data_IF_623858383172
#
_entry.id   IF_623858383172
#
_cell.length_a   1.000
_cell.length_b   1.000
_cell.length_c   1.000
_cell.angle_alpha   90.00
_cell.angle_beta   90.00
_cell.angle_gamma   90.00
#
_symmetry.space_group_name_H-M   'P 1'
#
loop_
_entity.id
_entity.type
_entity.pdbx_description
1 polymer ?
#
# COMPACT_ATOMS: atom_id res chain seq x y z
N UNK A 1 4.96 -5.94 13.38
CA UNK A 1 3.42 -5.93 13.13
C UNK A 1 3.12 -5.88 12.41
N UNK A 2 2.20 -7.06 11.57
CA UNK A 2 1.50 -6.65 10.54
C UNK A 2 0.04 -6.92 11.04
N UNK A 3 -1.06 -5.81 10.19
CA UNK A 3 -2.74 -5.99 10.42
C UNK A 3 -3.14 -5.18 9.54
N UNK A 4 -4.64 -4.92 9.41
CA UNK A 4 -5.48 -4.79 8.77
C UNK A 4 -6.59 -3.98 8.91
N UNK A 5 -7.45 -4.43 8.38
CA UNK A 5 -9.13 -3.64 8.58
C UNK A 5 -9.46 -1.90 8.26
N UNK A 6 -8.28 -1.44 8.60
CA UNK A 6 -8.44 0.39 8.44
C UNK A 6 -8.57 0.68 6.84
N UNK A 7 -8.27 0.00 6.10
CA UNK A 7 -8.55 0.40 4.47
C UNK A 7 -7.06 1.44 4.24
N UNK A 8 -6.45 1.77 5.18
CA UNK A 8 -5.50 2.50 5.33
C UNK A 8 -4.07 1.78 5.25
N UNK A 9 -3.06 1.80 4.00
CA UNK A 9 -1.90 0.94 4.05
C UNK A 9 -1.03 1.58 4.39
N UNK A 10 -0.30 1.33 5.28
CA UNK A 10 1.28 2.40 5.80
C UNK A 10 2.10 1.50 6.15
N UNK A 11 3.61 1.97 6.11
CA UNK A 11 4.77 1.09 6.58
C UNK A 11 5.38 2.42 7.76
N UNK A 12 5.78 2.41 8.86
CA UNK A 12 6.12 3.08 10.27
C UNK A 12 7.33 1.76 10.84
N UNK A 13 8.24 2.18 11.47
CA UNK A 13 8.88 1.98 12.38
C UNK A 13 8.51 2.74 13.72
N UNK A 14 7.92 1.99 14.60
CA UNK A 14 7.21 2.74 16.10
C UNK A 14 8.09 2.52 17.10
N UNK A 15 8.36 3.78 17.95
CA UNK A 15 8.65 2.98 19.68
C UNK A 15 7.93 2.84 20.55
N UNK A 16 7.18 1.91 20.90
CA UNK A 16 6.33 1.24 22.18
C UNK A 16 6.79 1.04 23.54
N UNK A 17 6.17 1.81 24.83
CA UNK A 17 6.69 1.85 25.79
C UNK A 17 6.58 0.40 26.05
N UNK A 18 8.03 -0.32 26.84
CA UNK A 18 7.79 -1.54 26.94
C UNK A 18 8.40 -2.61 26.37
N UNK A 19 8.58 -2.27 24.96
CA UNK A 19 9.40 -3.08 24.02
C UNK A 19 11.29 -2.47 24.25
N UNK A 20 12.26 -3.65 24.10
CA UNK A 20 13.48 -3.06 24.12
C UNK A 20 14.03 -2.46 22.92
N UNK A 21 13.10 -2.98 21.81
CA UNK A 21 13.59 -2.29 20.08
C UNK A 21 12.34 -1.23 19.93
N UNK A 22 12.90 -0.42 18.77
CA UNK A 22 11.84 -0.22 17.45
C UNK A 22 10.49 -1.52 16.83
N UNK A 23 9.86 -1.57 16.51
CA UNK A 23 8.67 -2.23 15.65
C UNK A 23 8.28 -1.81 14.99
N UNK A 24 8.57 -2.28 13.60
CA UNK A 24 8.42 -2.13 12.53
C UNK A 24 6.85 -2.35 12.38
N UNK A 25 5.88 -1.48 11.93
CA UNK A 25 4.54 -1.79 11.43
C UNK A 25 4.16 -1.70 10.81
N UNK A 26 3.27 -2.55 10.13
CA UNK A 26 2.92 -2.69 8.48
C UNK A 26 1.47 -2.81 8.38
N UNK A 27 0.56 -1.96 7.76
CA UNK A 27 -1.31 -2.36 7.74
C UNK A 27 -1.46 -2.09 6.10
N UNK A 28 -2.07 -3.25 5.92
CA UNK A 28 -2.31 -3.93 4.44
C UNK A 28 -3.30 -3.30 3.49
N UNK A 29 -4.54 -2.19 4.64
CA UNK A 29 -5.04 -1.36 3.96
C UNK A 29 -6.46 -2.12 3.69
N UNK A 30 -6.94 -1.46 2.55
CA UNK A 30 -7.91 -2.44 1.86
C UNK A 30 -8.27 -2.14 0.41
N UNK A 31 -9.00 -3.10 0.00
CA UNK A 31 -9.07 -3.12 -1.79
C UNK A 31 -10.90 -2.45 -2.05
N UNK A 32 -11.46 -1.73 -1.06
CA UNK A 32 -12.61 -1.44 -1.28
C UNK A 32 -12.57 -0.04 -1.39
N UNK A 33 -13.42 0.36 -2.20
CA UNK A 33 -13.82 1.96 -3.14
C UNK A 33 -15.27 2.30 -1.69
N UNK A 34 -15.20 3.05 -0.87
CA UNK A 34 -15.75 3.62 -0.18
C UNK A 34 -16.41 5.60 0.02
N UNK A 35 -15.95 6.33 -1.11
CA UNK A 35 -15.96 7.42 -0.85
C UNK A 35 -16.03 7.67 -2.40
N UNK A 36 -16.75 8.69 -3.04
CA UNK A 36 -17.10 9.65 -4.26
C UNK A 36 -15.59 9.47 -4.59
N UNK A 37 -15.61 10.73 -3.94
CA UNK A 37 -13.82 11.29 -3.74
C UNK A 37 -12.37 10.70 -3.18
N UNK A 38 -11.60 10.54 -4.62
CA UNK A 38 -10.59 9.67 -3.78
C UNK A 38 -9.80 9.76 -2.76
N UNK A 39 -9.81 9.01 -1.91
CA UNK A 39 -8.65 9.20 -0.46
C UNK A 39 -7.52 9.06 -0.46
N UNK A 40 -6.16 9.63 -0.37
CA UNK A 40 -5.03 9.87 -0.75
C UNK A 40 -4.30 8.65 0.33
N UNK A 41 -5.03 8.74 1.95
CA UNK A 41 -4.93 7.45 2.67
C UNK A 41 -5.27 5.66 2.58
N UNK A 42 -6.42 5.89 1.73
CA UNK A 42 -7.05 4.49 1.36
C UNK A 42 -6.22 3.83 0.21
N UNK A 43 -6.41 2.75 -0.22
CA UNK A 43 -5.05 1.72 -0.95
C UNK A 43 -5.27 0.38 -0.19
N UNK A 44 -4.48 -0.32 -1.10
CA UNK A 44 -4.17 -1.69 -0.57
C UNK A 44 -2.70 -1.65 -1.08
N UNK A 45 -1.55 -2.86 0.41
CA UNK A 45 -0.87 -3.11 0.09
C UNK A 45 -0.77 -4.79 0.29
N UNK A 46 0.33 -5.09 0.18
CA UNK A 46 0.43 -6.96 0.15
C UNK A 46 1.73 -7.09 1.07
N UNK A 47 1.90 -7.34 2.52
CA UNK A 47 3.51 -7.57 2.63
C UNK A 47 3.93 -8.97 2.65
N UNK A 48 4.74 -8.37 2.21
CA UNK A 48 5.95 -10.02 1.94
C UNK A 48 6.97 -9.87 3.12
N UNK A 49 7.14 -11.23 3.77
CA UNK A 49 7.98 -11.87 5.12
C UNK A 49 8.37 -12.80 4.67
N UNK A 50 10.16 -12.62 4.78
CA UNK A 50 11.41 -13.75 3.98
C UNK A 50 11.62 -14.53 5.73
N UNK A 51 12.37 -15.55 5.32
CA UNK A 51 12.59 -16.38 6.29
C UNK A 51 13.36 -15.96 7.64
N UNK A 52 14.05 -14.58 7.23
CA UNK A 52 14.77 -14.07 8.76
C UNK A 52 13.84 -12.78 9.07
N UNK A 53 12.53 -12.99 9.14
CA UNK A 53 11.15 -12.23 9.16
C UNK A 53 11.02 -10.71 8.89
N UNK A 54 12.32 -10.93 7.80
CA UNK A 54 11.82 -9.51 7.05
C UNK A 54 11.26 -8.76 6.71
N UNK A 55 10.20 -7.86 6.60
CA UNK A 55 8.74 -7.38 6.03
C UNK A 55 9.13 -5.98 5.31
N UNK A 56 8.37 -6.26 3.90
CA UNK A 56 8.03 -5.18 2.98
C UNK A 56 6.59 -5.27 2.75
N UNK A 57 6.86 -4.02 2.31
CA UNK A 57 5.37 -3.53 1.83
C UNK A 57 5.48 -3.48 0.35
N UNK A 58 4.37 -4.50 -0.09
CA UNK A 58 4.59 -3.99 -1.61
C UNK A 58 3.04 -2.99 -1.82
N UNK A 59 3.10 -1.99 -1.54
CA UNK A 59 2.11 -0.53 -1.79
C UNK A 59 1.86 -1.14 -3.51
N UNK A 60 0.45 -1.58 -3.43
CA UNK A 60 -0.61 -1.45 -4.78
C UNK A 60 -1.15 -1.04 -5.49
N UNK A 61 -1.85 0.37 -4.93
CA UNK A 61 -1.81 1.36 -4.73
C UNK A 61 -2.38 2.33 -3.31
N UNK A 62 -2.58 3.67 -3.99
CA UNK A 62 -2.77 4.69 -3.16
C UNK A 62 -4.30 4.88 -3.93
N UNK A 63 -5.58 5.60 -3.86
CA UNK A 63 -6.53 6.44 -4.50
C UNK A 63 -5.75 7.29 -4.25
N UNK A 64 -5.97 8.34 -6.12
CA UNK A 64 -5.23 9.32 -6.08
C UNK A 64 -6.14 10.21 -7.18
N UNK A 65 -6.18 11.27 -7.42
CA UNK A 65 -7.24 11.92 -8.36
C UNK A 65 -6.69 11.84 -9.75
N UNK A 66 -5.28 11.75 -9.69
CA UNK A 66 -3.99 11.29 -10.81
C UNK A 66 -3.94 10.07 -11.34
N UNK A 67 -4.29 9.23 -12.44
CA UNK A 67 -4.33 7.65 -12.47
C UNK A 67 -2.67 7.55 -12.66
N UNK A 68 -1.58 8.57 -12.79
CA UNK A 68 -0.31 8.21 -12.54
C UNK A 68 0.05 7.90 -11.22
N UNK A 69 -0.48 8.27 -10.49
CA UNK A 69 -0.03 8.15 -8.84
C UNK A 69 -0.58 6.89 -8.57
N UNK A 70 -1.07 5.75 -9.35
CA UNK A 70 -1.55 4.40 -8.72
C UNK A 70 -0.44 3.30 -8.75
N UNK A 71 0.40 3.95 -9.17
CA UNK A 71 2.03 3.28 -9.40
C UNK A 71 2.01 2.09 -8.11
N UNK A 72 2.50 0.51 -8.39
CA UNK A 72 2.90 0.28 -7.15
C UNK A 72 4.29 0.55 -6.98
N UNK A 73 4.29 0.46 -5.45
CA UNK A 73 5.87 0.81 -4.98
C UNK A 73 6.17 -0.18 -3.64
N UNK A 74 7.72 -0.43 -3.85
CA UNK A 74 8.28 -0.96 -2.75
C UNK A 74 8.64 0.05 -1.46
N UNK A 75 7.73 -0.69 -0.58
CA UNK A 75 8.22 0.32 0.95
C UNK A 75 8.58 -0.23 1.97
N UNK A 76 9.41 -0.23 3.13
CA UNK A 76 9.57 -0.53 4.36
C UNK A 76 9.49 0.60 5.11
N UNK A 77 9.14 -0.18 6.63
CA UNK A 77 9.56 0.63 7.58
C UNK A 77 10.72 0.64 8.19
N UNK A 78 11.04 1.87 8.29
CA UNK A 78 12.29 2.34 8.81
C UNK A 78 12.58 3.22 9.71
N UNK A 79 13.50 3.32 10.45
CA UNK A 79 14.09 4.84 11.41
C UNK A 79 15.69 5.05 10.97
N UNK A 80 16.21 6.50 11.23
CA UNK A 80 17.11 6.94 11.45
C UNK A 80 18.35 5.83 12.00
N UNK A 81 19.10 5.54 11.63
CA UNK A 81 20.49 4.74 11.69
C UNK A 81 20.20 2.94 12.14
N UNK A 82 18.91 2.61 10.82
CA UNK A 82 18.77 1.63 11.28
C UNK A 82 19.70 0.99 9.78
N UNK A 83 19.78 -0.64 10.27
CA UNK A 83 20.71 -1.37 8.90
C UNK A 83 19.65 -1.43 7.98
N UNK A 84 20.48 -1.33 7.01
CA UNK A 84 19.65 -1.98 5.70
C UNK A 84 18.86 -3.40 5.58
N UNK A 85 18.00 -3.34 4.96
CA UNK A 85 16.76 -4.37 5.01
C UNK A 85 17.45 -5.25 3.54
N UNK A 86 18.17 -6.17 3.53
CA UNK A 86 18.24 -7.12 2.41
C UNK A 86 17.59 -7.75 0.95
N UNK A 87 16.30 -7.61 1.63
CA UNK A 87 14.32 -8.35 1.53
C UNK A 87 14.35 -7.11 0.64
N UNK A 88 14.24 -6.14 0.67
CA UNK A 88 13.81 -4.56 0.66
C UNK A 88 14.34 -4.33 -0.29
N UNK A 89 15.87 -4.98 -0.38
CA UNK A 89 16.54 -4.69 -1.76
C UNK A 89 16.37 -5.23 -3.32
N UNK A 90 16.25 -6.74 -2.81
CA UNK A 90 15.89 -7.97 -3.42
C UNK A 90 14.84 -7.60 -4.35
N UNK A 91 13.37 -7.27 -3.28
CA UNK A 91 12.43 -7.03 -3.77
C UNK A 91 11.58 -5.48 -4.61
N UNK A 92 12.95 -4.34 -4.56
CA UNK A 92 12.73 -3.34 -5.12
C UNK A 92 13.62 -3.55 -6.43
N UNK A 93 14.40 -4.38 -6.46
CA UNK A 93 14.56 -5.01 -8.12
C UNK A 93 14.02 -5.89 -9.17
N UNK A 94 13.06 -6.43 -8.16
CA UNK A 94 11.94 -7.29 -9.15
C UNK A 94 11.18 -6.55 -9.19
N UNK A 95 10.51 -5.42 -8.39
CA UNK A 95 9.61 -4.50 -8.95
C UNK A 95 9.92 -3.02 -9.44
N UNK A 96 9.65 -3.78 -10.82
CA UNK A 96 9.53 -2.64 -11.99
C UNK A 96 8.24 -1.89 -12.02
N UNK A 97 7.90 -0.64 -11.52
CA UNK A 97 6.68 -0.48 -11.37
C UNK A 97 5.95 0.39 -12.86
N UNK A 98 7.26 0.70 -13.83
CA UNK A 98 6.90 1.06 -15.23
C UNK A 98 6.96 0.17 -16.08
N UNK A 99 7.01 -1.73 -15.72
CA UNK A 99 7.50 -2.68 -16.41
C UNK A 99 6.30 -3.27 -16.64
N UNK A 100 5.87 -4.68 -17.36
CA UNK A 100 4.88 -5.50 -17.35
C UNK A 100 5.12 -6.46 -16.11
N UNK A 101 4.18 -6.95 -15.30
CA UNK A 101 2.87 -6.48 -14.87
C UNK A 101 2.41 -5.53 -14.53
N UNK A 102 3.41 -5.05 -13.88
CA UNK A 102 3.00 -3.50 -12.35
C UNK A 102 2.59 -2.44 -13.23
N UNK A 103 2.71 -2.19 -14.31
CA UNK A 103 2.36 -0.92 -15.00
C UNK A 103 1.03 -1.54 -15.72
N UNK A 104 0.59 -2.29 -16.03
CA UNK A 104 -0.66 -3.13 -16.76
C UNK A 104 -1.72 -3.27 -15.53
N UNK A 105 -0.95 -4.01 -14.43
CA UNK A 105 -2.18 -3.93 -13.18
C UNK A 105 -1.99 -2.33 -12.22
N UNK A 106 -1.16 -0.94 -12.33
CA UNK A 106 -1.26 -0.30 -12.21
C UNK A 106 -2.45 0.57 -12.82
N UNK A 107 -2.64 0.47 -14.25
CA UNK A 107 -3.50 1.08 -15.14
C UNK A 107 -4.82 0.54 -15.50
N UNK A 108 -5.30 -1.12 -14.95
CA UNK A 108 -6.26 -1.45 -14.63
C UNK A 108 -6.92 -0.59 -12.97
N UNK A 109 -6.60 -0.58 -11.86
CA UNK A 109 -6.33 -0.48 -10.60
C UNK A 109 -7.24 1.10 -10.44
N UNK A 110 -6.38 1.93 -11.41
CA UNK A 110 -6.93 3.12 -11.51
C UNK A 110 -8.09 3.40 -12.43
N UNK A 111 -8.22 2.68 -13.48
CA UNK A 111 -9.77 2.59 -13.65
C UNK A 111 -10.55 1.77 -13.16
N UNK A 112 -10.43 1.01 -12.78
CA UNK A 112 -11.05 0.46 -11.75
C UNK A 112 -12.04 1.18 -10.60
N UNK A 113 -10.98 1.60 -9.70
CA UNK A 113 -11.84 2.86 -8.48
C UNK A 113 -12.36 4.05 -9.30
N UNK A 114 -11.98 4.48 -10.44
CA UNK A 114 -13.11 5.87 -10.87
C UNK A 114 -14.36 5.00 -11.00
N UNK A 115 -14.39 3.48 -11.76
CA UNK A 115 -15.80 3.32 -11.97
C UNK A 115 -16.14 2.20 -10.81
N UNK A 116 -16.01 2.55 -9.73
CA UNK A 116 -16.27 2.03 -8.19
C UNK A 116 -16.85 3.36 -7.76
N UNK A 117 -15.84 4.50 -7.49
CA UNK A 117 -16.42 5.70 -7.27
C UNK A 117 -17.72 6.02 -7.84
N UNK A 118 -17.81 5.88 -9.26
CA UNK A 118 -19.12 6.07 -10.34
C UNK A 118 -20.26 5.78 -10.02
N UNK A 119 -20.23 4.23 -10.03
CA UNK A 119 -21.39 3.34 -9.43
C UNK A 119 -21.61 4.05 -7.95
N UNK A 120 -20.88 4.01 -6.90
CA UNK A 120 -21.46 4.68 -5.61
C UNK A 120 -22.45 5.60 -5.84
N UNK A 121 -21.58 6.80 -6.70
CA UNK A 121 -22.42 8.28 -6.80
C UNK A 121 -23.76 7.88 -7.55
N UNK A 122 -23.78 6.74 -8.39
CA UNK A 122 -25.13 6.70 -8.91
C UNK A 122 -26.12 6.23 -7.99
N UNK A 123 -25.81 5.15 -7.10
CA UNK A 123 -26.50 4.95 -5.82
C UNK A 123 -27.08 5.76 -5.09
N UNK A 124 -25.99 6.83 -4.53
CA UNK A 124 -26.22 7.87 -3.55
C UNK A 124 -27.72 8.54 -4.14
N UNK A 125 -27.59 8.82 -5.68
CA UNK A 125 -28.83 9.56 -6.15
C UNK A 125 -29.61 8.96 -6.49
N UNK A 126 -29.94 7.76 -6.73
CA UNK A 126 -31.11 6.66 -7.05
C UNK A 126 -32.32 6.67 -5.37
N UNK A 127 -31.22 7.06 -4.17
CA UNK A 127 -32.02 7.55 -2.96
C UNK A 127 -32.52 8.82 -3.17
#
# INVERSE_FOLDING_TARGET
IVFGHTHKPFQEDMNFKGYPHWTNVYNTGGWIVESVDPQPLHGAAVILVDEDLNAVSLRMYNEAADQTEYSVRVEQATHADEQENPFYHRISELVKSSEDPWKTFSAIVARTVRKRAQNLRARINEE
#
